data_IF_388933932257
#
_entry.id   IF_388933932257
#
_cell.length_a   1.000
_cell.length_b   1.000
_cell.length_c   1.000
_cell.angle_alpha   90.00
_cell.angle_beta   90.00
_cell.angle_gamma   90.00
#
_symmetry.space_group_name_H-M   'P 1'
#
loop_
_entity.id
_entity.type
_entity.pdbx_description
1 polymer ?
#
# COMPACT_ATOMS: atom_id res chain seq x y z
N UNK A 1 26.86 -5.28 26.22
CA UNK A 1 26.00 -6.13 25.49
C UNK A 1 26.57 -6.61 24.60
N UNK A 2 27.15 -7.57 24.25
CA UNK A 2 27.95 -8.27 23.27
C UNK A 2 27.20 -8.07 22.11
N UNK A 3 27.96 -7.33 21.01
CA UNK A 3 27.21 -6.99 19.77
C UNK A 3 28.31 -7.90 18.55
N UNK A 4 28.78 -8.64 18.99
CA UNK A 4 29.76 -9.44 17.84
C UNK A 4 28.52 -10.89 17.18
N UNK A 5 28.03 -11.33 17.72
CA UNK A 5 26.69 -12.03 17.39
C UNK A 5 25.91 -11.56 16.45
N UNK A 6 25.56 -10.30 16.45
CA UNK A 6 24.54 -9.27 15.90
C UNK A 6 25.21 -8.73 14.25
N UNK A 7 26.65 -8.43 14.53
CA UNK A 7 27.58 -8.04 13.59
C UNK A 7 28.05 -9.45 12.62
N UNK A 8 28.37 -10.21 12.87
CA UNK A 8 28.47 -11.84 12.16
C UNK A 8 27.28 -12.09 11.20
N UNK A 9 25.94 -12.15 12.19
CA UNK A 9 24.34 -12.27 11.36
C UNK A 9 24.42 -11.08 10.15
N UNK A 10 24.40 -9.92 10.67
CA UNK A 10 24.53 -8.50 9.50
C UNK A 10 25.43 -8.86 7.92
N UNK A 11 26.87 -9.33 8.66
CA UNK A 11 28.20 -9.69 7.66
C UNK A 11 27.29 -11.38 6.82
N UNK A 12 26.85 -12.29 7.60
CA UNK A 12 26.27 -13.02 6.54
C UNK A 12 25.07 -12.85 5.57
N UNK A 13 24.45 -11.96 5.96
CA UNK A 13 23.60 -11.49 5.10
C UNK A 13 23.75 -10.53 4.18
N UNK A 14 24.83 -9.50 4.44
CA UNK A 14 25.69 -8.63 3.58
C UNK A 14 26.77 -9.80 2.38
N UNK A 15 26.94 -11.14 2.90
CA UNK A 15 27.32 -11.84 1.73
C UNK A 15 26.86 -12.68 1.17
N UNK A 16 25.07 -12.68 1.45
CA UNK A 16 24.43 -13.44 0.17
C UNK A 16 24.46 -12.78 -1.12
N UNK A 17 24.52 -14.00 -2.10
CA UNK A 17 24.22 -13.40 -3.10
C UNK A 17 22.67 -12.42 -3.98
N UNK A 18 21.63 -12.98 -2.77
CA UNK A 18 20.26 -12.35 -2.75
C UNK A 18 20.54 -11.31 -2.20
N UNK A 19 21.14 -10.54 -1.43
CA UNK A 19 21.65 -9.31 -1.50
C UNK A 19 21.91 -8.75 -2.04
N UNK A 20 22.58 -8.79 -2.99
CA UNK A 20 23.27 -7.86 -4.06
C UNK A 20 22.19 -7.87 -5.56
N UNK A 21 21.75 -8.62 -5.24
CA UNK A 21 19.83 -9.37 -6.06
C UNK A 21 19.72 -7.83 -6.27
N UNK A 22 18.73 -7.96 -4.31
CA UNK A 22 18.16 -6.74 -4.01
C UNK A 22 18.67 -5.64 -4.33
N UNK A 23 19.96 -5.41 -3.93
CA UNK A 23 20.39 -3.66 -4.42
C UNK A 23 20.45 -3.46 -6.27
N UNK A 24 20.53 -4.48 -6.72
CA UNK A 24 20.38 -4.24 -7.95
C UNK A 24 18.89 -4.09 -8.72
N UNK A 25 18.06 -4.98 -8.24
CA UNK A 25 16.29 -4.93 -8.23
C UNK A 25 16.23 -3.36 -8.05
N UNK A 26 16.44 -2.63 -7.22
CA UNK A 26 16.28 -1.57 -6.27
C UNK A 26 17.19 -0.47 -7.20
N UNK A 27 18.13 -0.39 -7.63
CA UNK A 27 18.73 0.73 -8.32
C UNK A 27 18.23 1.29 -9.35
N UNK A 28 17.22 0.71 -9.92
CA UNK A 28 16.49 0.97 -11.12
C UNK A 28 15.59 2.37 -10.39
N UNK A 29 15.12 1.83 -9.43
CA UNK A 29 14.03 3.13 -8.81
C UNK A 29 15.05 3.96 -8.18
N UNK A 30 16.22 3.76 -7.66
CA UNK A 30 16.55 4.53 -6.83
C UNK A 30 16.92 6.21 -7.07
N UNK A 31 16.82 6.84 -8.73
CA UNK A 31 17.19 8.01 -8.97
C UNK A 31 15.50 8.17 -8.82
N UNK A 32 14.50 8.14 -8.85
CA UNK A 32 13.34 8.61 -8.81
C UNK A 32 13.42 8.69 -7.54
N UNK A 33 13.38 7.55 -6.08
CA UNK A 33 13.05 7.78 -5.21
C UNK A 33 14.20 9.01 -4.77
N UNK A 34 15.28 9.17 -4.96
CA UNK A 34 16.67 10.62 -5.13
C UNK A 34 15.81 11.76 -5.84
N UNK A 35 15.34 11.83 -6.39
CA UNK A 35 14.61 12.98 -7.10
C UNK A 35 13.44 13.15 -5.94
N UNK A 36 12.48 12.48 -5.77
CA UNK A 36 11.56 12.61 -4.81
C UNK A 36 11.67 12.88 -3.47
N UNK A 37 12.88 12.61 -2.73
CA UNK A 37 13.68 12.44 -1.47
C UNK A 37 13.86 13.77 -1.10
N UNK A 38 15.02 14.72 -2.61
CA UNK A 38 15.30 15.75 -2.55
C UNK A 38 14.61 17.02 -2.58
N UNK A 39 12.93 16.74 -3.55
CA UNK A 39 12.11 17.85 -3.45
C UNK A 39 11.17 17.61 -2.40
N UNK A 40 11.30 16.11 -1.51
CA UNK A 40 10.52 16.43 -0.21
C UNK A 40 11.17 17.29 0.78
N UNK A 41 13.05 17.10 1.01
CA UNK A 41 13.39 17.78 2.03
C UNK A 41 13.38 19.13 1.76
N UNK A 42 13.54 19.83 0.18
CA UNK A 42 13.55 21.47 -0.08
C UNK A 42 12.06 21.70 0.48
N UNK A 43 10.81 21.07 0.37
CA UNK A 43 9.52 21.05 0.61
C UNK A 43 9.57 21.65 2.04
N UNK A 44 9.92 20.77 2.71
CA UNK A 44 10.16 20.47 4.43
C UNK A 44 10.06 22.42 5.20
N UNK A 45 11.64 22.91 4.30
CA UNK A 45 12.44 23.86 4.81
C UNK A 45 11.69 25.11 4.48
N UNK A 46 11.46 24.98 3.09
CA UNK A 46 10.20 26.25 2.51
C UNK A 46 8.94 26.37 2.88
N UNK A 47 8.40 24.98 3.60
CA UNK A 47 6.85 25.16 4.52
C UNK A 47 6.91 25.80 5.70
N UNK A 48 8.10 26.54 6.13
CA UNK A 48 8.68 26.88 7.16
C UNK A 48 9.05 26.26 8.30
N UNK A 49 9.28 25.15 8.13
CA UNK A 49 9.99 24.05 9.04
C UNK A 49 11.35 24.44 9.73
N UNK A 50 12.03 24.29 10.75
CA UNK A 50 13.70 24.18 11.20
C UNK A 50 14.23 23.60 10.69
N UNK A 51 15.05 23.71 10.71
CA UNK A 51 16.36 22.79 9.67
C UNK A 51 16.29 21.02 10.67
N UNK A 52 16.37 21.38 11.68
CA UNK A 52 16.63 20.33 13.15
C UNK A 52 15.26 19.59 13.07
N UNK A 53 14.18 20.11 12.52
CA UNK A 53 13.04 19.38 12.72
C UNK A 53 12.43 18.86 11.18
N UNK A 54 13.05 19.13 10.56
CA UNK A 54 12.96 18.54 9.14
C UNK A 54 14.15 17.80 9.16
N UNK A 55 14.93 17.80 9.62
CA UNK A 55 16.26 16.47 9.76
C UNK A 55 15.11 15.19 10.52
N UNK A 56 14.78 15.86 11.75
CA UNK A 56 14.74 14.30 12.50
C UNK A 56 12.98 13.96 11.93
N UNK A 57 12.14 15.00 11.19
CA UNK A 57 10.95 14.12 10.20
C UNK A 57 11.30 13.33 9.26
N UNK A 58 12.77 13.54 8.33
CA UNK A 58 13.02 12.97 7.36
C UNK A 58 13.54 11.51 7.86
N UNK A 59 14.18 11.35 8.96
CA UNK A 59 15.12 9.98 9.96
C UNK A 59 14.11 9.61 10.27
N UNK A 60 13.03 9.82 11.18
CA UNK A 60 12.11 9.13 12.01
C UNK A 60 10.83 8.78 11.50
N UNK A 61 10.31 9.66 10.25
CA UNK A 61 8.82 9.50 9.67
C UNK A 61 9.26 9.27 8.51
N UNK A 62 10.04 8.15 8.00
CA UNK A 62 10.57 7.53 6.65
C UNK A 62 8.97 6.78 5.78
N UNK A 63 8.31 8.29 5.48
CA UNK A 63 7.26 7.79 4.90
C UNK A 63 7.39 9.32 3.95
N UNK A 64 7.71 9.23 2.74
CA UNK A 64 7.83 10.31 2.15
C UNK A 64 6.45 10.76 1.71
N UNK A 65 4.96 10.06 1.32
CA UNK A 65 3.89 10.67 1.32
C UNK A 65 3.18 10.80 2.60
N UNK A 66 3.41 10.68 3.93
CA UNK A 66 2.49 11.45 4.74
C UNK A 66 3.30 12.57 4.86
N UNK A 67 4.63 12.80 4.85
CA UNK A 67 5.59 14.00 4.97
C UNK A 67 5.15 15.20 3.92
N UNK A 68 4.37 14.68 2.57
CA UNK A 68 4.11 15.84 2.17
C UNK A 68 2.46 16.00 1.87
N UNK A 69 1.98 15.09 2.86
CA UNK A 69 0.79 15.50 2.80
C UNK A 69 0.32 16.30 4.47
N UNK A 70 1.17 16.34 5.35
CA UNK A 70 1.08 17.36 6.36
C UNK A 70 1.78 18.48 6.70
N UNK A 71 2.62 18.79 5.44
CA UNK A 71 3.15 19.98 5.26
C UNK A 71 2.45 20.99 5.15
N UNK A 72 1.29 21.03 4.35
CA UNK A 72 0.52 22.19 4.01
C UNK A 72 -0.28 22.18 5.34
N UNK A 73 -0.70 21.05 6.05
CA UNK A 73 -1.28 21.38 7.91
C UNK A 73 -0.42 21.81 8.32
N UNK A 74 0.38 21.66 8.76
CA UNK A 74 1.66 22.40 9.57
C UNK A 74 2.02 24.08 9.24
N UNK A 75 1.94 24.34 7.70
CA UNK A 75 2.77 25.25 7.37
C UNK A 75 1.35 26.34 7.80
N UNK A 76 0.00 26.19 6.90
CA UNK A 76 -1.29 26.59 7.93
C UNK A 76 -1.65 26.87 9.76
N UNK A 77 -0.86 26.41 10.01
CA UNK A 77 -1.05 26.21 11.73
C UNK A 77 -2.02 25.08 12.00
N UNK A 78 -2.71 24.39 11.68
CA UNK A 78 -3.82 23.73 11.75
C UNK A 78 -3.54 22.78 13.01
N UNK A 79 -4.47 22.21 14.27
CA UNK A 79 -4.17 21.23 14.97
C UNK A 79 -3.79 20.03 14.54
N UNK A 80 -2.70 19.86 15.66
CA UNK A 80 -1.92 18.48 16.00
C UNK A 80 -2.51 17.36 15.34
N UNK A 81 -3.63 17.22 16.27
CA UNK A 81 -4.44 15.91 15.69
C UNK A 81 -4.95 15.78 14.61
N UNK A 82 -5.20 16.95 13.65
CA UNK A 82 -5.16 17.22 12.06
C UNK A 82 -4.17 16.40 11.67
N UNK A 83 -3.07 16.91 11.95
CA UNK A 83 -1.76 16.16 11.50
C UNK A 83 -1.48 14.55 11.79
N UNK A 84 -1.72 14.60 12.88
CA UNK A 84 -1.96 12.93 13.41
C UNK A 84 -3.01 12.24 12.49
N UNK A 85 -3.62 12.67 12.16
CA UNK A 85 -4.92 11.86 11.50
C UNK A 85 -4.29 11.50 10.29
N UNK A 86 -4.25 13.09 9.83
CA UNK A 86 -4.01 12.61 8.05
C UNK A 86 -2.81 11.70 7.85
N UNK A 87 -1.32 12.25 8.51
CA UNK A 87 -0.16 10.76 8.27
C UNK A 87 -0.75 9.45 8.97
N UNK A 88 -2.00 9.44 10.06
CA UNK A 88 -2.40 7.33 10.26
C UNK A 88 -3.12 7.15 8.99
N UNK A 89 -3.73 8.09 8.47
CA UNK A 89 -4.50 7.69 6.83
C UNK A 89 -3.65 7.55 6.12
N UNK A 90 -3.10 8.45 5.66
CA UNK A 90 -1.91 7.72 4.50
C UNK A 90 -0.81 6.61 4.79
N UNK A 91 -0.88 6.61 6.00
CA UNK A 91 -0.15 5.35 6.07
C UNK A 91 -0.40 4.20 7.02
N UNK A 92 -2.05 4.08 6.69
CA UNK A 92 -2.46 2.86 7.01
C UNK A 92 -2.50 1.77 5.57
N UNK A 93 -1.57 1.93 4.37
CA UNK A 93 -0.46 1.45 3.38
C UNK A 93 -0.28 0.30 4.38
N UNK A 94 0.51 0.82 5.44
CA UNK A 94 1.88 -0.30 5.94
C UNK A 94 1.15 -1.34 6.75
N UNK A 95 -0.30 -1.26 7.22
CA UNK A 95 -0.76 -2.26 7.81
C UNK A 95 -1.62 -3.62 6.95
N UNK A 96 -1.66 -2.75 5.46
CA UNK A 96 -1.88 -3.67 4.30
C UNK A 96 -0.71 -4.52 3.73
N UNK A 97 0.53 -3.66 3.54
CA UNK A 97 1.38 -4.36 3.48
C UNK A 97 2.13 -5.32 4.55
N UNK A 98 1.97 -4.99 5.55
CA UNK A 98 2.29 -5.72 6.69
C UNK A 98 1.69 -6.85 7.10
N UNK A 99 0.36 -7.00 6.51
CA UNK A 99 -0.70 -8.42 6.43
C UNK A 99 -0.56 -9.13 5.29
N UNK A 100 0.26 -8.91 4.34
CA UNK A 100 0.57 -9.58 3.03
C UNK A 100 2.28 -10.37 3.22
N UNK A 101 3.06 -9.68 3.77
CA UNK A 101 4.00 -9.84 4.37
C UNK A 101 4.64 -10.68 5.60
N UNK A 102 3.36 -10.89 6.53
CA UNK A 102 3.32 -11.80 7.47
C UNK A 102 3.59 -13.53 6.88
N UNK A 103 3.41 -13.86 6.12
CA UNK A 103 3.73 -15.50 6.07
C UNK A 103 5.31 -15.66 5.70
N UNK A 104 6.05 -14.42 5.41
CA UNK A 104 7.44 -14.15 5.02
C UNK A 104 8.14 -14.10 6.57
N UNK A 105 8.04 -12.83 7.14
CA UNK A 105 8.75 -12.70 8.35
C UNK A 105 8.05 -12.75 9.92
N UNK A 106 6.75 -13.58 9.99
CA UNK A 106 6.20 -13.45 11.05
C UNK A 106 6.87 -14.69 12.39
N UNK A 107 7.80 -15.26 11.56
CA UNK A 107 8.51 -16.44 12.32
C UNK A 107 9.93 -15.70 13.06
N UNK A 108 10.07 -14.56 12.58
CA UNK A 108 10.98 -13.81 12.73
C UNK A 108 10.67 -13.00 14.52
N UNK A 109 11.55 -12.94 15.26
CA UNK A 109 11.80 -12.02 16.64
C UNK A 109 11.47 -10.41 16.65
N UNK A 110 10.74 -10.41 17.53
CA UNK A 110 9.81 -8.91 17.22
C UNK A 110 10.95 -7.68 16.59
N UNK A 111 11.77 -7.56 17.04
CA UNK A 111 12.88 -6.79 17.01
C UNK A 111 13.24 -6.63 15.40
N UNK A 112 13.26 -7.78 15.30
CA UNK A 112 13.87 -7.67 13.33
C UNK A 112 12.67 -7.19 12.94
N UNK A 113 11.11 -7.84 13.11
CA UNK A 113 10.33 -7.16 12.92
C UNK A 113 9.79 -5.75 12.81
N UNK A 114 10.20 -5.20 14.03
CA UNK A 114 10.02 -3.68 13.77
C UNK A 114 11.10 -2.81 12.63
N UNK A 115 12.64 -3.62 12.71
CA UNK A 115 13.69 -3.06 11.60
C UNK A 115 12.55 -3.15 10.42
N UNK A 116 12.25 -4.22 10.32
CA UNK A 116 12.25 -5.01 8.62
C UNK A 116 10.71 -3.74 8.28
N UNK A 117 9.64 -3.37 9.31
CA UNK A 117 8.39 -2.71 9.20
C UNK A 117 9.20 -0.66 9.03
N UNK A 118 9.89 -0.78 9.97
CA UNK A 118 10.49 1.00 9.75
C UNK A 118 11.50 0.93 8.56
N UNK A 119 12.17 0.06 7.89
CA UNK A 119 12.72 0.32 6.49
C UNK A 119 11.59 -0.38 5.46
N UNK A 120 10.64 -0.84 5.64
CA UNK A 120 9.60 -1.12 4.51
C UNK A 120 9.44 -0.01 3.74
N UNK A 121 9.18 -0.04 2.65
CA UNK A 121 8.69 0.61 1.54
C UNK A 121 7.48 0.86 0.71
N UNK A 122 6.75 1.03 0.01
CA UNK A 122 6.02 0.58 -1.53
C UNK A 122 6.56 0.02 -2.54
N UNK A 123 7.81 0.45 -2.57
CA UNK A 123 8.83 0.22 -3.98
C UNK A 123 9.67 -1.34 -3.72
N UNK A 124 9.67 -1.66 -2.38
CA UNK A 124 10.47 -2.61 -1.65
C UNK A 124 9.62 -3.67 -2.20
N UNK A 125 8.72 -3.00 -1.44
CA UNK A 125 7.06 -4.27 -1.28
C UNK A 125 6.97 -4.69 -2.60
N UNK A 126 6.57 -4.09 -3.74
CA UNK A 126 6.29 -4.40 -5.43
C UNK A 126 7.46 -5.20 -5.82
N UNK A 127 8.57 -4.48 -5.35
CA UNK A 127 9.80 -5.35 -6.00
C UNK A 127 10.12 -6.64 -5.11
N UNK A 128 9.71 -6.72 -4.08
CA UNK A 128 9.52 -8.16 -3.18
C UNK A 128 8.44 -9.19 -3.45
N UNK A 129 7.32 -8.81 -3.43
CA UNK A 129 6.13 -9.65 -3.80
C UNK A 129 6.11 -9.70 -5.50
N UNK A 130 6.50 -9.36 -6.43
CA UNK A 130 6.93 -10.02 -7.80
C UNK A 130 8.34 -10.82 -7.24
N UNK A 131 9.15 -10.80 -6.79
CA UNK A 131 9.81 -12.02 -7.12
C UNK A 131 9.59 -13.00 -6.29
N UNK A 132 8.89 -13.07 -5.39
CA UNK A 132 8.08 -13.95 -4.40
C UNK A 132 7.29 -14.11 -4.02
N UNK A 133 6.60 -14.74 -5.33
CA UNK A 133 4.93 -14.51 -5.41
C UNK A 133 3.84 -15.78 -4.44
N UNK A 134 4.58 -16.38 -4.03
CA UNK A 134 4.76 -17.59 -3.39
C UNK A 134 4.65 -17.08 -2.03
N UNK A 135 3.24 -17.17 -1.10
CA UNK A 135 3.36 -16.91 0.34
C UNK A 135 4.44 -18.42 1.09
N UNK A 136 5.75 -18.22 1.10
CA UNK A 136 6.24 -19.62 1.78
C UNK A 136 7.38 -18.66 1.76
N UNK A 137 8.12 -18.77 3.36
CA UNK A 137 9.57 -18.75 4.16
C UNK A 137 10.37 -19.10 3.19
N UNK A 138 11.40 -18.37 2.78
CA UNK A 138 12.75 -18.72 1.90
C UNK A 138 14.00 -18.28 2.85
N UNK A 139 15.19 -18.80 3.22
CA UNK A 139 16.22 -18.33 3.59
C UNK A 139 16.54 -17.44 2.70
N UNK A 140 17.03 -16.84 1.22
CA UNK A 140 17.08 -15.59 -0.03
C UNK A 140 16.31 -14.52 0.64
N UNK A 141 14.84 -14.49 0.99
CA UNK A 141 14.39 -13.73 1.34
C UNK A 141 14.82 -12.25 1.92
N UNK A 142 15.36 -12.91 3.39
CA UNK A 142 15.80 -11.74 4.01
C UNK A 142 16.95 -10.83 3.47
N UNK A 143 17.95 -11.61 2.79
CA UNK A 143 18.49 -10.97 2.40
C UNK A 143 18.56 -10.18 1.28
N UNK A 144 17.83 -10.85 0.56
CA UNK A 144 17.01 -9.94 -0.67
C UNK A 144 16.50 -8.78 -0.30
N UNK A 145 15.90 -8.57 1.22
CA UNK A 145 14.93 -7.59 2.12
C UNK A 145 15.92 -6.23 2.10
N UNK A 146 16.91 -7.01 2.87
CA UNK A 146 17.86 -5.96 3.24
C UNK A 146 18.61 -5.17 2.25
N UNK A 147 19.15 -6.06 1.05
CA UNK A 147 19.70 -5.49 0.03
C UNK A 147 18.87 -4.23 -0.44
N UNK A 148 17.49 -4.41 -0.81
CA UNK A 148 16.63 -3.53 -1.44
C UNK A 148 16.24 -2.31 -0.98
N UNK A 149 15.99 -2.87 0.81
CA UNK A 149 15.93 -1.97 1.68
C UNK A 149 17.07 -0.99 1.91
N UNK A 150 18.39 -1.82 2.12
CA UNK A 150 19.43 -0.48 2.31
C UNK A 150 19.94 0.51 0.87
N UNK A 151 19.87 -0.06 -0.13
CA UNK A 151 19.56 0.96 -1.64
C UNK A 151 18.57 2.12 -1.33
N UNK A 152 16.90 1.49 -1.00
CA UNK A 152 15.90 2.58 -0.89
C UNK A 152 16.21 3.46 0.03
N UNK A 153 16.53 3.16 1.53
CA UNK A 153 16.59 4.27 2.54
C UNK A 153 17.81 5.09 2.06
N UNK A 154 18.86 4.53 1.83
CA UNK A 154 20.50 5.50 1.11
C UNK A 154 19.46 6.55 -0.08
N UNK A 155 18.94 5.98 -1.07
CA UNK A 155 18.51 6.65 -2.27
C UNK A 155 17.41 7.79 -1.89
N UNK A 156 16.79 7.46 -0.71
CA UNK A 156 15.64 8.65 0.06
C UNK A 156 16.54 9.44 0.64
N UNK A 157 17.05 9.04 2.21
CA UNK A 157 17.67 9.73 2.92
C UNK A 157 19.16 10.74 2.52
N UNK A 158 19.80 10.21 1.70
CA UNK A 158 21.12 11.28 0.97
C UNK A 158 20.53 12.56 0.23
N UNK A 159 19.50 12.23 -0.77
CA UNK A 159 18.85 13.34 -1.49
C UNK A 159 17.77 14.04 -0.69
N UNK A 160 17.27 13.40 0.48
CA UNK A 160 16.24 14.15 0.87
C UNK A 160 17.02 15.42 2.49
N UNK A 161 18.28 15.35 2.57
CA UNK A 161 19.26 15.69 3.50
C UNK A 161 19.47 16.30 2.56
N UNK A 162 20.25 16.32 1.58
CA UNK A 162 20.31 17.24 0.49
C UNK A 162 19.65 18.31 0.53
N UNK A 163 18.56 17.96 -0.29
CA UNK A 163 17.24 18.69 0.05
C UNK A 163 16.91 19.75 1.32
N UNK A 164 17.13 19.32 2.24
CA UNK A 164 16.65 19.78 3.68
C UNK A 164 17.67 21.06 3.33
N UNK A 165 19.24 20.67 3.33
CA UNK A 165 20.43 21.18 3.37
C UNK A 165 20.42 22.22 2.38
N UNK A 166 20.73 22.39 1.49
CA UNK A 166 20.54 23.41 -0.53
C UNK A 166 19.12 24.07 0.22
N UNK A 167 18.26 24.17 0.72
CA UNK A 167 16.63 24.48 0.65
C UNK A 167 17.00 26.35 0.41
N UNK A 168 17.75 26.71 1.73
CA UNK A 168 18.03 28.32 1.33
C UNK A 168 19.12 28.68 0.10
N UNK A 169 20.06 27.39 -0.42
CA UNK A 169 20.74 28.02 -1.64
C UNK A 169 19.49 27.95 -3.09
N UNK A 170 18.59 27.83 -2.84
CA UNK A 170 17.60 27.30 -3.70
C UNK A 170 17.19 29.08 -3.92
N UNK A 171 17.27 29.88 -4.26
CA UNK A 171 16.50 31.86 -4.62
C UNK A 171 15.08 31.44 -4.42
N UNK A 172 14.70 32.49 -4.06
CA UNK A 172 12.97 32.19 -4.16
C UNK A 172 12.65 32.89 -5.35
N UNK A 173 13.43 33.53 -5.96
CA UNK A 173 13.20 34.61 -7.65
C UNK A 173 13.21 32.80 -8.44
N UNK A 174 13.70 31.59 -8.29
CA UNK A 174 13.61 30.70 -9.05
C UNK A 174 11.61 29.91 -9.27
N UNK A 175 10.93 30.95 -7.91
CA UNK A 175 9.61 30.45 -7.96
C UNK A 175 9.46 29.52 -6.79
N UNK A 176 10.15 29.10 -5.89
CA UNK A 176 10.37 27.55 -5.56
C UNK A 176 9.21 27.74 -4.49
N UNK A 177 8.61 28.38 -4.23
CA UNK A 177 7.34 29.24 -3.24
C UNK A 177 6.00 28.31 -3.89
N UNK A 178 6.31 28.46 -5.61
CA UNK A 178 5.36 27.85 -6.06
C UNK A 178 5.47 26.33 -6.43
N UNK A 179 6.76 25.96 -6.64
CA UNK A 179 7.41 24.52 -6.45
C UNK A 179 7.46 24.07 -5.47
N UNK A 180 7.10 24.48 -4.05
CA UNK A 180 6.86 23.60 -2.97
C UNK A 180 5.07 22.90 -3.21
N UNK A 181 4.29 24.20 -3.66
CA UNK A 181 2.63 23.76 -4.40
C UNK A 181 2.97 22.65 -6.28
N UNK A 182 3.98 22.49 -6.80
CA UNK A 182 4.19 21.93 -7.81
C UNK A 182 4.50 20.44 -7.54
N UNK A 183 5.20 20.70 -6.28
CA UNK A 183 5.91 19.42 -5.65
C UNK A 183 4.74 18.65 -5.44
N UNK A 184 4.36 19.36 -4.14
CA UNK A 184 3.14 18.90 -3.89
C UNK A 184 2.05 18.21 -5.12
N UNK A 185 1.49 18.99 -6.56
CA UNK A 185 0.84 19.07 -7.66
C UNK A 185 1.29 17.68 -7.88
N UNK A 186 2.32 17.76 -8.23
CA UNK A 186 3.26 16.06 -9.03
C UNK A 186 3.04 14.70 -7.83
N UNK A 187 3.07 15.26 -6.22
CA UNK A 187 2.87 13.88 -6.02
C UNK A 187 1.72 13.52 -5.39
N UNK A 188 0.45 14.28 -5.76
CA UNK A 188 -0.44 14.61 -6.06
C UNK A 188 -1.04 13.42 -6.91
N UNK A 189 -0.64 14.36 -8.26
CA UNK A 189 -0.78 13.57 -9.34
C UNK A 189 0.33 12.07 -9.48
N UNK A 190 0.88 12.19 -9.12
CA UNK A 190 1.77 10.22 -9.27
C UNK A 190 0.84 9.79 -7.99
N UNK A 191 -0.03 9.82 -7.39
CA UNK A 191 -1.04 9.02 -6.17
C UNK A 191 -2.40 9.04 -7.17
N UNK A 192 -2.93 9.89 -8.33
CA UNK A 192 -4.14 9.58 -8.81
C UNK A 192 -3.91 8.66 -10.22
N UNK A 193 -3.77 7.27 -9.94
CA UNK A 193 -3.65 6.13 -10.42
C UNK A 193 -4.80 5.65 -11.40
N UNK A 194 -6.12 5.88 -10.52
CA UNK A 194 -7.31 4.97 -11.06
C UNK A 194 -8.41 6.06 -11.35
N UNK A 195 -9.61 5.52 -11.56
CA UNK A 195 -10.95 6.43 -12.21
C UNK A 195 -11.58 6.90 -10.51
N UNK A 196 -11.34 6.02 -9.43
CA UNK A 196 -11.82 6.20 -8.34
C UNK A 196 -11.09 7.66 -7.56
N UNK A 197 -10.06 7.03 -7.45
CA UNK A 197 -8.69 8.13 -6.77
C UNK A 197 -8.83 9.41 -7.72
N UNK A 198 -8.95 9.35 -9.14
CA UNK A 198 -9.33 10.82 -9.33
C UNK A 198 -10.66 11.49 -9.00
N UNK A 199 -11.68 10.56 -9.34
CA UNK A 199 -12.99 11.05 -8.30
C UNK A 199 -13.15 11.40 -7.31
N UNK A 200 -12.13 10.42 -6.50
CA UNK A 200 -12.00 11.14 -5.04
C UNK A 200 -11.35 12.91 -4.68
N UNK A 201 -10.41 12.68 -5.70
CA UNK A 201 -9.63 14.10 -5.86
C UNK A 201 -10.00 15.19 -5.79
N UNK A 202 -11.29 14.91 -7.30
CA UNK A 202 -11.95 16.28 -7.91
C UNK A 202 -13.21 16.46 -6.65
N UNK A 203 -13.48 15.88 -6.14
CA UNK A 203 -14.41 16.12 -4.94
C UNK A 203 -14.35 16.50 -3.94
N UNK A 204 -12.72 15.94 -3.40
CA UNK A 204 -11.93 16.22 -2.30
C UNK A 204 -11.81 18.53 -2.34
N UNK A 205 -11.07 18.28 -3.74
CA UNK A 205 -11.07 19.81 -4.24
C UNK A 205 -11.83 20.53 -4.39
N UNK A 206 -12.95 20.27 -4.53
CA UNK A 206 -14.31 21.04 -4.95
C UNK A 206 -14.82 21.12 -3.38
N UNK A 207 -15.10 20.06 -2.60
CA UNK A 207 -15.02 20.46 -1.03
C UNK A 207 -14.65 21.55 -0.28
N UNK A 208 -13.43 21.35 -0.70
CA UNK A 208 -11.95 22.26 0.14
C UNK A 208 -12.36 23.74 -0.27
N UNK A 209 -12.59 24.06 -2.03
CA UNK A 209 -12.76 25.12 -2.48
C UNK A 209 -14.79 25.74 -1.94
N UNK A 210 -15.06 24.70 -1.92
CA UNK A 210 -16.65 24.95 -1.09
C UNK A 210 -16.60 25.51 0.43
N UNK A 211 -16.13 24.76 0.71
CA UNK A 211 -16.07 25.28 2.24
C UNK A 211 -15.03 26.20 2.90
N UNK A 212 -14.52 26.97 1.97
CA UNK A 212 -12.99 27.69 2.34
C UNK A 212 -13.44 28.91 3.17
N UNK A 213 -14.41 28.91 3.11
CA UNK A 213 -15.31 30.36 4.18
C UNK A 213 -15.24 29.62 6.02
N UNK A 214 -14.87 28.65 5.89
CA UNK A 214 -15.28 27.93 7.08
C UNK A 214 -13.95 28.63 8.35
N UNK A 215 -14.16 28.67 9.13
CA UNK A 215 -13.41 29.14 10.45
C UNK A 215 -12.44 27.66 10.56
N UNK A 216 -11.17 28.41 11.34
CA UNK A 216 -10.46 26.68 11.59
C UNK A 216 -9.66 26.30 10.80
N UNK A 217 -9.44 26.52 9.21
CA UNK A 217 -9.27 25.49 8.40
C UNK A 217 -10.26 24.31 8.32
N UNK A 218 -11.57 24.18 8.79
CA UNK A 218 -12.17 22.98 8.47
C UNK A 218 -12.45 22.55 6.86
N UNK A 219 -12.04 23.43 5.87
CA UNK A 219 -12.48 23.57 4.67
C UNK A 219 -11.68 22.16 4.22
N UNK A 220 -10.72 22.00 5.16
CA UNK A 220 -9.77 20.52 4.84
C UNK A 220 -10.44 19.11 5.57
N UNK A 221 -10.68 19.59 6.54
CA UNK A 221 -11.75 18.10 7.11
C UNK A 221 -12.57 17.67 5.95
N UNK A 222 -13.35 18.70 5.49
CA UNK A 222 -14.77 18.48 5.01
C UNK A 222 -13.95 17.84 3.50
N UNK A 223 -12.74 18.69 3.09
CA UNK A 223 -12.31 17.95 1.87
C UNK A 223 -12.08 16.03 2.03
N UNK A 224 -11.36 16.05 3.33
CA UNK A 224 -11.22 14.44 3.68
C UNK A 224 -12.34 13.81 3.71
N UNK A 225 -13.27 14.50 4.81
CA UNK A 225 -14.59 13.27 4.57
C UNK A 225 -15.40 13.18 3.56
N UNK A 226 -15.10 13.99 2.76
CA UNK A 226 -15.74 13.53 1.08
C UNK A 226 -15.38 13.20 0.28
N UNK A 227 -13.47 12.96 0.79
CA UNK A 227 -12.68 12.08 -0.42
C UNK A 227 -13.22 10.76 -0.01
N UNK A 228 -13.39 10.50 1.25
CA UNK A 228 -13.50 9.10 1.70
C UNK A 228 -15.06 8.77 1.65
N UNK A 229 -15.91 9.72 1.74
CA UNK A 229 -17.05 9.17 0.80
C UNK A 229 -17.32 8.65 -0.03
N UNK A 230 -16.86 9.57 -1.42
CA UNK A 230 -16.81 9.46 -2.48
C UNK A 230 -16.11 8.13 -3.03
N UNK A 231 -14.93 7.83 -2.09
CA UNK A 231 -13.51 6.82 -2.53
C UNK A 231 -14.58 5.70 -2.29
N UNK A 232 -15.06 5.53 -0.90
CA UNK A 232 -16.34 4.24 -0.56
C UNK A 232 -17.41 4.03 -1.44
N UNK A 233 -17.81 4.90 -1.51
CA UNK A 233 -19.10 4.97 -3.30
C UNK A 233 -18.65 4.52 -3.97
N UNK A 234 -17.95 4.90 -4.06
CA UNK A 234 -17.12 4.74 -5.66
C UNK A 234 -16.77 3.23 -5.98
N UNK A 235 -15.83 2.55 -4.52
CA UNK A 235 -15.73 1.01 -4.52
C UNK A 235 -16.42 0.32 -4.45
N UNK A 236 -17.49 0.70 -3.72
CA UNK A 236 -19.35 -0.10 -3.95
C UNK A 236 -20.20 -0.06 -4.94
N UNK A 237 -19.94 0.83 -5.90
CA UNK A 237 -20.63 0.40 -7.07
C UNK A 237 -19.49 0.17 -8.24
N UNK A 238 -18.35 0.15 -7.93
CA UNK A 238 -17.44 -0.69 -8.90
C UNK A 238 -17.56 -2.09 -8.76
N UNK A 239 -17.49 -2.32 -6.97
CA UNK A 239 -18.02 -4.38 -6.46
C UNK A 239 -19.38 -4.71 -7.30
N UNK A 240 -20.07 -3.80 -7.00
CA UNK A 240 -21.85 -3.97 -7.54
C UNK A 240 -21.82 -4.44 -9.14
N UNK A 241 -21.14 -3.36 -10.11
CA UNK A 241 -20.80 -3.47 -11.13
C UNK A 241 -19.87 -4.76 -12.25
N UNK A 242 -18.70 -4.98 -11.09
CA UNK A 242 -18.18 -6.47 -11.76
C UNK A 242 -19.37 -7.57 -10.91
N UNK A 243 -19.92 -7.66 -9.81
CA UNK A 243 -20.40 -8.57 -9.85
C UNK A 243 -22.10 -8.43 -10.93
N UNK A 244 -22.39 -7.28 -11.29
CA UNK A 244 -23.06 -7.78 -12.34
C UNK A 244 -22.70 -7.95 -14.00
N UNK A 245 -21.21 -8.14 -13.86
CA UNK A 245 -20.76 -8.38 -15.21
C UNK A 245 -19.76 -9.52 -14.96
N UNK A 246 -19.65 -10.12 -13.69
CA UNK A 246 -19.53 -11.33 -13.86
C UNK A 246 -20.73 -12.43 -14.35
N UNK A 247 -19.59 -13.26 -15.27
CA UNK A 247 -20.41 -14.28 -16.31
C UNK A 247 -21.14 -14.74 -15.05
N UNK A 248 -22.34 -15.20 -15.48
CA UNK A 248 -23.58 -16.25 -14.72
C UNK A 248 -22.64 -17.73 -14.33
N UNK A 249 -21.87 -17.83 -13.76
CA UNK A 249 -21.04 -19.17 -13.68
C UNK A 249 -22.10 -20.18 -14.28
N UNK A 250 -21.75 -20.36 -15.74
CA UNK A 250 -22.34 -22.12 -16.09
C UNK A 250 -22.34 -22.85 -14.57
N UNK A 251 -23.82 -22.93 -14.46
CA UNK A 251 -23.86 -24.24 -13.25
C UNK A 251 -23.42 -25.67 -14.38
N UNK A 252 -22.48 -26.29 -14.08
CA UNK A 252 -22.16 -27.32 -14.79
C UNK A 252 -23.71 -28.27 -14.98
N UNK A 253 -23.85 -27.54 -16.64
CA UNK A 253 -24.78 -28.57 -16.74
C UNK A 253 -25.10 -29.64 -16.52
N UNK A 254 -26.11 -30.48 -16.12
CA UNK A 254 -26.16 -32.09 -15.45
C UNK A 254 -25.35 -32.91 -15.52
N UNK A 255 -24.52 -33.08 -14.88
CA UNK A 255 -23.55 -34.57 -15.28
C UNK A 255 -24.34 -35.22 -15.86
N UNK A 256 -24.06 -35.67 -17.26
CA UNK A 256 -24.68 -36.85 -18.21
C UNK A 256 -24.13 -37.70 -17.47
N UNK A 257 -24.07 -38.85 -16.91
CA UNK A 257 -23.28 -39.99 -17.02
C UNK A 257 -23.11 -40.65 -18.16
N UNK A 258 -21.93 -41.33 -18.07
CA UNK A 258 -21.83 -42.33 -19.36
C UNK A 258 -22.36 -43.19 -19.55
N UNK A 259 -23.59 -44.08 -20.67
CA UNK A 259 -24.26 -45.08 -20.30
C UNK A 259 -23.60 -46.02 -19.58
N UNK A 260 -24.49 -46.53 -18.26
CA UNK A 260 -23.86 -47.69 -17.62
C UNK A 260 -24.35 -48.99 -18.99
N UNK A 261 -23.04 -49.75 -19.93
CA UNK A 261 -23.04 -50.65 -20.13
C UNK A 261 -23.00 -52.36 -19.50
N UNK A 262 -22.65 -52.10 -18.51
CA UNK A 262 -23.28 -53.29 -17.08
C UNK A 262 -24.82 -53.89 -17.23
N UNK A 263 -25.31 -52.44 -17.53
CA UNK A 263 -26.99 -52.92 -17.46
C UNK A 263 -27.66 -52.60 -18.60
N UNK A 264 -27.21 -52.74 -19.85
CA UNK A 264 -27.50 -53.04 -20.77
C UNK A 264 -28.13 -51.71 -21.65
N UNK A 265 -28.06 -50.43 -20.91
CA UNK A 265 -28.45 -49.10 -21.28
C UNK A 265 -27.63 -48.24 -22.50
N UNK A 266 -27.96 -47.93 -23.10
CA UNK A 266 -27.40 -47.50 -24.49
C UNK A 266 -27.71 -46.12 -24.34
N UNK A 267 -27.93 -44.90 -23.64
CA UNK A 267 -28.51 -43.83 -23.53
C UNK A 267 -27.86 -43.22 -22.20
N UNK A 268 -27.75 -41.75 -22.16
CA UNK A 268 -26.41 -41.43 -21.28
C UNK A 268 -27.79 -40.67 -20.43
N UNK A 269 -27.29 -40.74 -18.92
CA UNK A 269 -28.26 -41.01 -17.97
C UNK A 269 -28.09 -39.20 -17.24
N UNK A 270 -29.11 -38.93 -17.11
CA UNK A 270 -29.40 -37.78 -16.15
C UNK A 270 -29.39 -38.55 -14.31
N UNK A 271 -28.56 -37.58 -13.54
CA UNK A 271 -28.64 -37.97 -11.93
C UNK A 271 -30.05 -38.13 -11.63
N UNK A 272 -30.86 -38.71 -11.02
CA UNK A 272 -31.85 -39.15 -10.64
C UNK A 272 -31.94 -39.08 -9.17
N UNK A 273 -32.72 -37.40 -8.28
CA UNK A 273 -32.40 -37.57 -6.91
C UNK A 273 -32.84 -39.03 -6.08
N UNK A 274 -32.63 -39.91 -5.79
CA UNK A 274 -32.62 -41.06 -4.74
C UNK A 274 -33.67 -40.83 -3.92
N UNK A 275 -33.86 -39.97 -3.01
CA UNK A 275 -34.55 -39.36 -2.52
C UNK A 275 -36.42 -38.91 -2.21
N UNK A 276 -36.11 -39.26 -3.77
CA UNK A 276 -37.90 -39.39 -4.11
C UNK A 276 -38.62 -41.24 -4.06
N UNK A 277 -38.52 -41.25 -2.54
CA UNK A 277 -38.87 -42.82 -3.01
C UNK A 277 -40.43 -42.96 -2.38
N UNK A 278 -41.47 -43.18 -3.11
CA UNK A 278 -42.82 -43.30 -2.82
C UNK A 278 -43.27 -43.74 -1.25
N UNK A 279 -43.86 -42.96 -0.30
CA UNK A 279 -44.30 -43.46 0.86
C UNK A 279 -44.91 -44.87 1.02
N UNK A 280 -44.69 -46.08 1.59
CA UNK A 280 -44.94 -47.43 1.69
C UNK A 280 -46.08 -47.40 2.25
N UNK A 281 -47.74 -47.47 1.73
CA UNK A 281 -48.48 -48.29 2.39
C UNK A 281 -47.96 -49.22 3.07
N UNK A 282 -48.23 -49.25 4.53
CA UNK A 282 -48.43 -50.54 5.44
C UNK A 282 -49.83 -51.18 5.04
N UNK A 283 -50.00 -52.04 4.30
CA UNK A 283 -50.96 -53.02 4.60
C UNK A 283 -51.32 -54.31 5.90
N UNK A 284 -51.56 -54.03 7.12
CA UNK A 284 -51.64 -54.92 7.92
C UNK A 284 -52.95 -55.75 7.58
N UNK A 285 -53.42 -57.02 7.10
CA UNK A 285 -54.40 -57.64 7.76
C UNK A 285 -54.55 -58.56 8.71
N UNK A 286 -55.99 -58.31 9.21
CA UNK A 286 -56.49 -59.24 10.49
C UNK A 286 -55.45 -60.00 11.64
N UNK A 287 -56.16 -59.41 12.98
CA UNK A 287 -57.05 -60.58 13.38
C UNK A 287 -58.10 -59.64 13.83
#
# INVERSE_FOLDING_TARGET
MNLQPLVERARGIARDPAFMTGVRDMSGTALGIGAWGLVTGVAMIKSGMSLPLALFMGLLVYAGSAQLAVLPLMAVGAPMWVVWFTAICVNLRFVILSSMWRSYFAHLRLRHRLAIAYFSGDVIFVGFMKRYPDARPQPEQLPYFWGAASTNWLAWQIPSTLGILLADQVPLSWGLGFAGVLALMGVLLSMLNDRATWVAGVVAASAAVAAFALPLKLNILVAIAAAVAAGLLAETLQQRLRALQAPEKEEPGPVILPPDTAHGERHARLPLDEDARPVQTKEKETL
#
